data_IF_444476114175
#
_entry.id   IF_444476114175
#
_cell.length_a   1.000
_cell.length_b   1.000
_cell.length_c   1.000
_cell.angle_alpha   90.00
_cell.angle_beta   90.00
_cell.angle_gamma   90.00
#
_symmetry.space_group_name_H-M   'P 1'
#
loop_
_entity.id
_entity.type
_entity.pdbx_description
1 polymer ?
#
# COMPACT_ATOMS: atom_id res chain seq x y z
N UNK A 1 -2.04 21.02 -11.65
CA UNK A 1 -2.81 19.87 -10.22
C UNK A 1 -1.88 17.96 -10.46
N UNK A 2 -1.39 17.50 -9.45
CA UNK A 2 -1.16 16.46 -9.47
C UNK A 2 -2.10 14.95 -8.84
N UNK A 3 -1.92 14.65 -9.24
CA UNK A 3 -3.00 12.98 -8.85
C UNK A 3 -2.17 11.78 -8.43
N UNK A 4 -1.67 11.47 -7.20
CA UNK A 4 -0.90 10.55 -6.69
C UNK A 4 -1.76 9.31 -6.15
N UNK A 5 -0.99 8.17 -6.97
CA UNK A 5 -1.84 7.08 -6.60
C UNK A 5 -1.10 6.20 -5.84
N UNK A 6 -1.64 5.55 -4.82
CA UNK A 6 -0.56 4.12 -3.90
C UNK A 6 -1.80 3.08 -4.59
N UNK A 7 -0.88 1.57 -5.01
CA UNK A 7 -1.16 0.33 -5.31
C UNK A 7 -1.05 -0.32 -4.23
N UNK A 8 -1.70 -0.12 -3.45
CA UNK A 8 -1.52 -1.01 -2.60
C UNK A 8 -1.73 -2.60 -2.70
N UNK A 9 -1.76 -3.05 -1.32
CA UNK A 9 -2.01 -4.90 -2.08
C UNK A 9 -3.25 -5.23 -1.33
N UNK A 10 -4.13 -4.01 -0.56
CA UNK A 10 -6.05 -4.34 -0.68
C UNK A 10 -6.72 -3.57 -1.73
N UNK A 11 -6.28 -2.58 -1.68
CA UNK A 11 -6.59 -1.44 -2.10
C UNK A 11 -6.03 0.15 -3.17
N UNK A 12 -6.04 0.08 -4.24
CA UNK A 12 -5.77 1.51 -4.94
C UNK A 12 -6.53 2.63 -4.24
N UNK A 13 -5.57 3.61 -3.64
CA UNK A 13 -5.77 5.09 -3.54
C UNK A 13 -5.43 6.45 -4.46
N UNK A 14 -6.30 7.35 -4.68
CA UNK A 14 -5.77 7.90 -5.27
C UNK A 14 -6.21 9.60 -4.99
N UNK A 15 -5.55 10.20 -4.97
CA UNK A 15 -5.96 11.64 -3.90
C UNK A 15 -5.10 13.04 -5.04
N UNK A 16 -6.03 13.61 -5.81
CA UNK A 16 -5.86 14.98 -6.68
C UNK A 16 -5.55 16.23 -5.37
N UNK A 17 -4.26 16.44 -6.08
CA UNK A 17 -3.88 17.88 -5.06
C UNK A 17 -3.91 19.44 -6.06
N UNK A 18 -3.84 20.37 -5.37
CA UNK A 18 -3.26 21.36 -6.25
C UNK A 18 -2.19 21.96 -4.93
N UNK A 19 -0.79 21.81 -5.69
CA UNK A 19 -0.18 22.87 -4.81
C UNK A 19 0.16 24.20 -5.31
N UNK A 20 0.29 25.21 -4.42
CA UNK A 20 0.75 26.25 -4.65
C UNK A 20 2.64 26.70 -4.27
N UNK A 21 2.81 27.91 -4.61
CA UNK A 21 4.40 28.09 -4.75
C UNK A 21 4.68 28.39 -3.51
N UNK A 22 4.55 28.32 -2.45
CA UNK A 22 4.70 27.88 -0.80
C UNK A 22 4.89 26.37 -0.46
N UNK A 23 4.32 25.86 -1.43
CA UNK A 23 4.64 24.38 -1.00
C UNK A 23 2.81 23.58 -0.54
N UNK A 24 2.58 24.29 -0.73
CA UNK A 24 0.79 24.18 0.44
C UNK A 24 0.01 23.37 -0.68
N UNK A 25 -0.35 21.80 -0.05
CA UNK A 25 -1.25 22.02 -0.94
C UNK A 25 -2.63 21.79 -0.52
N UNK A 26 -3.83 21.87 -1.58
CA UNK A 26 -5.17 21.67 -1.43
C UNK A 26 -5.66 20.21 -1.87
N UNK A 27 -6.52 19.39 -1.06
CA UNK A 27 -7.29 18.11 -1.66
C UNK A 27 -8.38 18.82 -2.32
N UNK A 28 -8.20 18.46 -3.73
CA UNK A 28 -9.25 18.36 -4.59
C UNK A 28 -10.30 17.19 -4.77
N UNK A 29 -9.51 15.88 -5.01
CA UNK A 29 -10.66 15.50 -5.20
C UNK A 29 -9.70 13.56 -4.18
N UNK A 30 -10.35 12.35 -4.19
CA UNK A 30 -10.12 11.58 -3.94
C UNK A 30 -10.73 10.26 -4.29
N UNK A 31 -10.50 8.98 -4.91
CA UNK A 31 -10.48 7.88 -4.94
C UNK A 31 -9.84 6.49 -4.67
N UNK A 32 -11.08 5.80 -3.81
CA UNK A 32 -10.84 4.57 -3.45
C UNK A 32 -11.08 3.33 -4.12
N UNK A 33 -10.27 2.32 -4.62
CA UNK A 33 -11.09 1.38 -4.74
C UNK A 33 -10.09 -0.38 -4.07
N UNK A 34 -10.93 -1.08 -4.05
CA UNK A 34 -10.80 -2.37 -3.80
C UNK A 34 -10.28 -3.39 -4.73
N UNK A 35 -8.58 -3.30 -4.81
CA UNK A 35 -8.19 -4.38 -6.23
C UNK A 35 -7.89 -5.80 -5.79
N UNK A 36 -7.74 -5.88 -3.92
CA UNK A 36 -7.15 -6.78 -3.77
C UNK A 36 -6.05 -7.75 -4.17
N UNK A 37 -5.18 -6.94 -5.01
CA UNK A 37 -3.56 -7.53 -5.60
C UNK A 37 -3.00 -8.78 -4.65
N UNK A 38 -3.12 -8.92 -3.79
CA UNK A 38 -2.40 -9.48 -3.21
C UNK A 38 -3.33 -11.17 -3.34
N UNK A 39 -4.19 -11.07 -3.49
CA UNK A 39 -5.13 -12.12 -3.53
C UNK A 39 -5.29 -13.20 -4.02
N UNK A 40 -5.31 -14.42 -3.94
CA UNK A 40 -5.01 -15.70 -4.88
C UNK A 40 -3.92 -15.81 -5.05
N UNK A 41 -2.93 -16.14 -4.10
CA UNK A 41 -1.29 -16.38 -4.41
C UNK A 41 -0.92 -16.07 -2.88
N UNK A 42 -0.29 -17.52 -2.59
CA UNK A 42 0.77 -17.76 -1.45
C UNK A 42 1.56 -16.56 -0.65
N UNK A 43 1.54 -16.20 0.08
CA UNK A 43 2.55 -15.31 0.30
C UNK A 43 2.69 -14.16 -0.42
N UNK A 44 1.36 -14.02 -1.00
CA UNK A 44 1.42 -12.57 -1.89
C UNK A 44 3.07 -12.42 -3.35
N UNK A 45 3.27 -13.76 -3.27
CA UNK A 45 3.86 -13.85 -4.28
C UNK A 45 4.39 -14.04 -5.64
N UNK A 46 2.94 -13.90 -6.45
CA UNK A 46 2.30 -13.30 -7.32
C UNK A 46 1.27 -12.93 -7.91
N UNK A 47 1.02 -11.63 -8.47
CA UNK A 47 -0.13 -11.44 -8.59
C UNK A 47 -0.77 -12.23 -9.66
N UNK A 48 -1.97 -12.47 -9.57
CA UNK A 48 -2.80 -12.96 -10.49
C UNK A 48 -3.01 -12.88 -11.70
N UNK A 49 -3.63 -13.19 -12.77
CA UNK A 49 -3.99 -12.78 -14.03
C UNK A 49 -5.82 -11.42 -13.67
N UNK A 50 -6.15 -12.69 -12.95
CA UNK A 50 -7.73 -12.22 -12.57
C UNK A 50 -7.05 -10.31 -11.73
N UNK A 51 -5.83 -10.58 -11.15
CA UNK A 51 -5.77 -9.30 -10.02
C UNK A 51 -4.99 -8.47 -10.88
N UNK A 52 -4.41 -8.91 -11.99
CA UNK A 52 -3.72 -7.84 -12.78
C UNK A 52 -4.92 -7.31 -13.61
N UNK A 53 -5.75 -7.76 -13.81
CA UNK A 53 -7.22 -7.21 -14.89
C UNK A 53 -7.82 -6.18 -14.12
N UNK A 54 -8.34 -6.69 -12.83
CA UNK A 54 -8.54 -5.58 -11.57
C UNK A 54 -8.16 -4.36 -11.80
N UNK A 55 -6.56 -4.58 -11.58
CA UNK A 55 -6.00 -3.88 -11.59
C UNK A 55 -5.77 -2.61 -12.56
N UNK A 56 -5.78 -3.35 -13.83
CA UNK A 56 -5.90 -2.63 -14.86
C UNK A 56 -7.27 -1.41 -15.28
N UNK A 57 -8.23 -2.39 -14.84
CA UNK A 57 -9.32 -1.54 -14.95
C UNK A 57 -9.57 0.08 -13.82
N UNK A 58 -9.11 -0.47 -12.91
CA UNK A 58 -9.04 0.96 -11.76
C UNK A 58 -7.96 1.63 -12.04
N UNK A 59 -6.69 1.55 -12.46
CA UNK A 59 -5.97 2.37 -13.15
C UNK A 59 -6.51 2.91 -14.70
N UNK A 60 -7.02 2.80 -14.99
CA UNK A 60 -7.64 2.94 -16.56
C UNK A 60 -8.67 4.46 -15.96
N UNK A 61 -9.31 3.66 -15.12
CA UNK A 61 -10.08 5.38 -14.24
C UNK A 61 -10.07 6.12 -13.41
N UNK A 62 -8.65 5.80 -12.83
CA UNK A 62 -8.13 6.63 -11.94
C UNK A 62 -7.31 7.60 -13.54
N UNK A 63 -6.83 7.37 -14.28
CA UNK A 63 -6.20 8.06 -15.52
C UNK A 63 -7.25 8.89 -15.69
N UNK A 64 -8.30 8.68 -16.32
CA UNK A 64 -9.51 9.35 -16.97
C UNK A 64 -9.92 10.47 -15.61
N UNK A 65 -9.94 9.94 -14.26
CA UNK A 65 -10.30 11.22 -13.37
C UNK A 65 -9.18 12.21 -13.36
N UNK A 66 -7.96 11.53 -13.16
CA UNK A 66 -7.01 12.99 -13.08
C UNK A 66 -6.77 13.64 -14.72
N UNK A 67 -7.41 13.14 -15.75
CA UNK A 67 -7.54 13.52 -17.20
C UNK A 67 -8.51 14.78 -16.82
N UNK A 68 -9.65 14.35 -16.41
CA UNK A 68 -10.74 15.42 -15.89
C UNK A 68 -10.63 16.41 -15.24
N UNK A 69 -9.38 16.42 -14.51
CA UNK A 69 -9.00 17.50 -13.16
C UNK A 69 -7.32 18.28 -13.83
N UNK A 70 -7.29 17.86 -14.95
CA UNK A 70 -5.96 18.38 -15.49
C UNK A 70 -5.08 18.24 -14.68
N UNK A 71 -4.64 16.88 -13.76
CA UNK A 71 -3.79 16.64 -13.31
C UNK A 71 -2.52 15.92 -13.47
N UNK A 72 -1.59 16.11 -13.19
CA UNK A 72 -0.05 14.84 -13.83
C UNK A 72 -0.45 13.76 -13.18
N UNK A 73 -0.29 12.57 -13.46
CA UNK A 73 -0.47 11.67 -12.41
C UNK A 73 0.81 10.97 -12.40
N UNK A 74 0.79 10.72 -10.81
CA UNK A 74 1.82 9.53 -10.00
C UNK A 74 1.65 8.20 -9.96
N UNK A 75 2.22 7.26 -9.76
CA UNK A 75 2.07 6.17 -9.24
C UNK A 75 2.85 5.20 -8.44
N UNK A 76 2.90 5.07 -7.95
CA UNK A 76 3.51 4.15 -6.94
C UNK A 76 3.21 2.83 -6.16
N UNK A 77 3.69 2.12 -6.10
CA UNK A 77 3.35 0.79 -6.23
C UNK A 77 4.10 0.16 -4.94
N UNK A 78 3.34 -0.63 -3.82
CA UNK A 78 4.09 -0.94 -2.20
C UNK A 78 4.15 -2.62 -2.10
N UNK A 79 4.04 -3.00 -1.91
CA UNK A 79 4.38 -4.55 -1.00
C UNK A 79 4.42 -5.93 -2.21
N UNK A 80 2.93 -5.41 -2.68
CA UNK A 80 2.38 -6.25 -3.21
C UNK A 80 2.62 -6.62 -4.56
N UNK A 81 3.07 -5.40 -5.12
CA UNK A 81 3.76 -5.48 -6.20
C UNK A 81 5.45 -5.43 -6.24
N UNK A 82 6.20 -5.21 -5.51
CA UNK A 82 7.29 -5.06 -4.84
C UNK A 82 7.71 -6.63 -4.91
N UNK A 83 7.36 -7.50 -3.94
CA UNK A 83 7.32 -8.68 -3.48
C UNK A 83 6.93 -9.83 -4.84
N UNK A 84 6.60 -9.42 -5.67
CA UNK A 84 5.75 -10.49 -6.88
C UNK A 84 6.77 -10.82 -7.90
N UNK A 85 6.92 -12.10 -7.81
CA UNK A 85 7.89 -12.30 -9.07
C UNK A 85 7.56 -12.00 -9.90
N UNK A 86 6.43 -11.98 -10.36
CA UNK A 86 6.22 -11.43 -11.85
C UNK A 86 6.16 -10.00 -12.28
N UNK A 87 6.74 -9.44 -11.11
CA UNK A 87 6.76 -8.15 -11.31
C UNK A 87 6.78 -7.24 -12.31
N UNK A 88 7.75 -7.46 -12.62
CA UNK A 88 8.41 -7.09 -14.41
C UNK A 88 7.38 -7.17 -15.69
N UNK A 89 6.92 -8.14 -15.83
CA UNK A 89 5.78 -7.85 -16.29
C UNK A 89 4.76 -7.29 -16.15
N UNK A 90 3.89 -7.48 -15.05
CA UNK A 90 3.03 -6.44 -14.37
C UNK A 90 3.24 -5.24 -14.48
N UNK A 91 4.48 -4.62 -14.16
CA UNK A 91 5.15 -3.55 -14.72
C UNK A 91 4.76 -3.01 -16.19
N UNK A 92 5.32 -3.85 -16.92
CA UNK A 92 5.20 -3.70 -18.06
C UNK A 92 3.92 -3.47 -18.93
N UNK A 93 3.41 -4.50 -18.67
CA UNK A 93 1.82 -4.76 -18.78
C UNK A 93 0.89 -3.17 -19.12
N UNK A 94 1.20 -2.71 -17.34
CA UNK A 94 0.43 -1.65 -17.01
C UNK A 94 1.02 -0.12 -18.28
N UNK A 95 2.08 -0.43 -18.37
CA UNK A 95 3.02 0.59 -19.11
C UNK A 95 1.89 0.16 -20.35
N UNK A 96 2.51 -0.73 -21.09
CA UNK A 96 1.93 -1.07 -22.74
C UNK A 96 0.11 -1.44 -22.75
N UNK A 97 -0.55 -1.24 -22.09
CA UNK A 97 -2.48 -1.33 -22.07
C UNK A 97 -2.49 -0.07 -21.49
N UNK A 98 -1.86 0.51 -20.17
CA UNK A 98 -2.88 1.95 -19.45
C UNK A 98 -2.14 2.97 -20.03
N UNK A 99 -0.77 2.96 -20.35
CA UNK A 99 -0.06 3.83 -20.63
C UNK A 99 0.22 5.08 -19.34
N UNK A 100 0.77 4.14 -18.55
CA UNK A 100 1.01 4.47 -17.05
C UNK A 100 2.59 3.68 -16.65
N UNK A 101 3.45 5.39 -16.00
CA UNK A 101 4.45 4.73 -15.62
C UNK A 101 4.28 4.28 -14.11
N UNK A 102 4.75 2.78 -13.20
CA UNK A 102 4.73 2.80 -11.79
C UNK A 102 5.84 2.67 -11.21
N UNK A 103 6.28 3.10 -10.43
CA UNK A 103 7.44 3.73 -9.76
C UNK A 103 7.40 2.69 -8.51
N UNK A 104 7.94 1.61 -8.08
CA UNK A 104 7.79 0.24 -7.66
C UNK A 104 8.66 1.12 -6.04
N UNK A 105 8.09 0.95 -5.04
CA UNK A 105 9.15 1.37 -3.75
C UNK A 105 9.58 0.58 -3.04
N UNK A 106 10.67 0.53 -2.73
CA UNK A 106 11.25 -0.14 -1.35
C UNK A 106 10.53 0.07 -0.28
N UNK A 107 10.54 -0.79 0.66
CA UNK A 107 10.05 -1.26 2.33
C UNK A 107 10.94 0.59 2.90
N UNK A 108 12.28 0.99 2.70
CA UNK A 108 12.15 1.68 3.34
C UNK A 108 11.56 3.47 2.80
N UNK A 109 11.80 3.13 1.48
CA UNK A 109 11.30 4.37 0.95
C UNK A 109 9.54 4.67 0.97
N UNK A 110 9.01 3.10 0.96
CA UNK A 110 7.46 3.35 1.54
C UNK A 110 7.31 3.93 2.83
N UNK A 111 8.29 3.39 4.09
CA UNK A 111 8.13 4.04 5.54
C UNK A 111 8.43 5.66 5.85
N UNK A 112 9.66 6.08 4.95
CA UNK A 112 9.95 7.35 5.09
C UNK A 112 8.67 8.08 4.14
N UNK A 113 7.99 7.92 3.24
CA UNK A 113 6.94 8.69 3.10
C UNK A 113 5.81 8.42 3.61
N UNK A 114 5.59 7.65 4.43
CA UNK A 114 4.54 7.72 5.87
C UNK A 114 4.48 8.30 6.76
N UNK A 115 6.25 8.26 7.15
CA UNK A 115 6.32 9.59 8.10
C UNK A 115 6.34 10.93 7.74
N UNK A 116 6.76 11.30 6.52
CA UNK A 116 6.61 12.71 5.77
C UNK A 116 5.25 13.01 5.73
N UNK A 117 4.50 11.81 5.11
CA UNK A 117 2.48 12.16 5.54
C UNK A 117 1.94 12.62 6.90
N UNK A 118 2.75 11.61 8.15
CA UNK A 118 2.36 11.98 9.26
C UNK A 118 2.73 13.48 9.59
N UNK A 119 4.13 13.68 9.46
CA UNK A 119 4.16 15.02 9.66
C UNK A 119 3.65 15.94 9.27
N UNK A 120 2.95 15.81 8.25
CA UNK A 120 2.24 16.77 7.14
C UNK A 120 0.55 16.94 7.59
N UNK A 121 0.00 15.87 8.25
CA UNK A 121 -1.42 15.56 9.17
C UNK A 121 -1.33 16.10 10.19
N UNK A 122 0.14 16.02 11.44
CA UNK A 122 -0.51 15.54 12.73
C UNK A 122 0.93 16.87 13.52
N UNK A 123 0.71 17.68 14.11
CA UNK A 123 1.50 18.63 14.83
C UNK A 123 2.74 17.88 15.52
N UNK A 124 3.32 16.99 14.93
CA UNK A 124 4.51 16.33 15.93
C UNK A 124 5.65 16.47 15.42
N UNK A 125 5.94 17.23 14.84
CA UNK A 125 7.43 17.72 13.99
C UNK A 125 8.90 17.62 14.91
N UNK A 126 7.95 18.63 16.25
CA UNK A 126 9.25 18.87 17.68
C UNK A 126 9.73 18.01 17.90
N UNK A 127 8.33 16.50 18.09
CA UNK A 127 8.23 15.40 18.76
C UNK A 127 9.53 14.26 18.57
N UNK A 128 9.44 13.39 19.47
CA UNK A 128 9.96 11.46 18.79
C UNK A 128 9.19 11.39 18.58
N UNK A 129 8.74 10.61 17.32
CA UNK A 129 7.55 9.92 17.49
C UNK A 129 7.91 8.76 16.66
N UNK A 130 7.41 7.40 17.52
CA UNK A 130 7.23 6.10 16.45
C UNK A 130 6.05 6.33 15.56
N UNK A 131 6.23 6.05 14.20
CA UNK A 131 5.08 5.91 13.82
C UNK A 131 5.09 4.26 13.21
N UNK A 132 3.67 3.42 13.21
CA UNK A 132 3.72 1.87 12.91
C UNK A 132 2.37 2.32 11.97
N UNK A 133 2.40 1.51 10.46
CA UNK A 133 1.45 1.44 9.36
C UNK A 133 1.39 -0.14 9.47
N UNK A 134 0.20 -0.43 9.18
CA UNK A 134 -0.18 -1.73 9.45
C UNK A 134 -1.04 -2.06 7.86
N UNK A 135 0.01 -1.78 6.67
CA UNK A 135 -0.87 -2.38 5.58
C UNK A 135 -1.33 -3.73 5.36
N UNK A 136 -1.48 -4.32 3.84
CA UNK A 136 -1.97 -5.58 3.73
C UNK A 136 -1.28 -6.52 3.58
N UNK A 137 -0.03 -5.90 2.99
CA UNK A 137 1.33 -7.11 3.11
C UNK A 137 2.47 -7.04 3.74
N UNK A 138 2.87 -5.55 4.37
CA UNK A 138 3.71 -5.11 4.99
C UNK A 138 3.23 -4.23 6.39
N UNK A 139 3.45 -3.74 7.02
CA UNK A 139 3.81 -3.15 8.11
C UNK A 139 4.96 -2.45 8.34
N UNK A 140 5.07 -1.22 8.35
CA UNK A 140 6.22 -0.09 8.36
C UNK A 140 6.55 0.81 10.03
N UNK A 141 7.66 0.48 10.16
CA UNK A 141 7.53 0.88 11.50
C UNK A 141 9.13 2.30 11.25
N UNK A 142 8.75 3.35 11.70
CA UNK A 142 9.60 4.58 11.64
C UNK A 142 9.93 5.69 12.73
N UNK A 143 11.02 5.44 13.63
CA UNK A 143 11.25 6.21 14.15
C UNK A 143 11.44 7.81 13.86
N UNK A 144 11.13 8.75 14.28
CA UNK A 144 11.72 9.74 13.89
C UNK A 144 11.91 10.97 14.79
N UNK A 145 12.35 11.70 14.80
CA UNK A 145 12.64 13.43 15.60
C UNK A 145 12.81 14.33 14.71
N UNK A 146 12.15 15.38 15.40
CA UNK A 146 12.34 17.10 14.56
C UNK A 146 12.42 16.84 13.21
N UNK A 147 11.14 15.66 12.27
CA UNK A 147 11.11 15.93 10.69
C UNK A 147 11.86 15.02 10.41
N UNK A 148 13.01 14.50 10.84
CA UNK A 148 14.12 13.46 10.25
C UNK A 148 13.73 12.03 10.55
N UNK A 149 13.54 11.38 10.24
CA UNK A 149 13.87 9.38 10.41
C UNK A 149 15.28 9.20 10.86
N UNK A 150 14.95 8.60 11.48
CA UNK A 150 16.18 7.95 12.64
C UNK A 150 16.50 7.11 12.42
N UNK A 151 15.19 5.67 12.21
CA UNK A 151 15.30 4.42 11.75
C UNK A 151 13.82 4.44 10.82
N UNK A 152 13.99 3.48 9.64
CA UNK A 152 12.55 3.45 9.19
C UNK A 152 13.12 1.49 8.70
N UNK A 153 11.65 0.64 8.75
CA UNK A 153 12.01 -0.37 7.86
C UNK A 153 10.76 -1.31 7.33
N UNK A 154 10.64 -2.04 6.67
CA UNK A 154 8.84 -2.48 6.81
C UNK A 154 9.41 -3.76 6.89
N UNK A 155 8.41 -4.64 7.22
CA UNK A 155 7.96 -6.06 8.00
C UNK A 155 7.41 -6.80 7.34
N UNK A 156 7.36 -7.86 6.32
CA UNK A 156 6.38 -8.65 5.63
C UNK A 156 5.36 -9.25 6.75
N UNK A 157 4.46 -8.39 7.29
CA UNK A 157 3.17 -8.81 8.75
C UNK A 157 2.61 -7.44 8.38
N UNK A 158 1.97 -7.62 6.98
CA UNK A 158 0.58 -7.56 6.55
C UNK A 158 -0.33 -8.53 6.98
N UNK A 159 -1.65 -7.35 7.39
CA UNK A 159 -3.04 -8.45 7.98
C UNK A 159 -3.83 -9.58 6.96
N UNK A 160 -3.62 -8.80 5.22
CA UNK A 160 -3.91 -9.86 4.26
C UNK A 160 -2.93 -11.41 4.59
N UNK A 161 -1.65 -10.93 4.44
CA UNK A 161 -0.48 -11.86 4.45
C UNK A 161 -0.75 -12.55 5.59
N UNK A 162 -0.56 -12.23 6.79
CA UNK A 162 -1.35 -12.57 8.19
C UNK A 162 -2.52 -13.56 7.96
N UNK A 163 -3.70 -12.64 7.61
CA UNK A 163 -4.77 -13.84 7.29
C UNK A 163 -4.84 -14.91 6.15
N UNK A 164 -4.19 -15.04 5.28
CA UNK A 164 -3.91 -16.09 4.06
C UNK A 164 -3.16 -17.19 4.93
N UNK A 165 -1.92 -16.62 5.54
CA UNK A 165 -0.61 -17.43 5.94
C UNK A 165 -1.60 -18.52 7.07
N UNK A 166 -2.27 -18.15 8.52
CA UNK A 166 -2.57 -18.58 9.47
C UNK A 166 -3.95 -18.71 9.76
N UNK A 167 -5.17 -17.77 8.69
CA UNK A 167 -6.50 -17.80 8.48
C UNK A 167 -7.13 -19.00 7.71
N UNK A 168 -6.35 -19.51 6.48
CA UNK A 168 -6.61 -19.81 5.64
C UNK A 168 -8.18 -19.60 4.72
N UNK A 169 -8.35 -19.77 3.64
CA UNK A 169 -9.49 -19.59 2.61
C UNK A 169 -10.00 -21.12 2.90
N UNK A 170 -10.99 -21.07 3.64
CA UNK A 170 -12.24 -22.08 4.02
C UNK A 170 -12.24 -22.69 5.39
N UNK A 171 -11.02 -22.20 6.42
CA UNK A 171 -11.31 -22.44 7.64
C UNK A 171 -12.45 -21.84 8.40
N UNK A 172 -13.53 -22.66 9.13
CA UNK A 172 -14.57 -22.57 9.74
C UNK A 172 -14.44 -21.20 11.08
N UNK A 173 -14.89 -20.48 10.77
CA UNK A 173 -14.68 -19.41 12.75
C UNK A 173 -14.70 -20.45 13.39
N UNK A 174 -15.16 -21.72 13.87
CA UNK A 174 -14.67 -22.43 14.95
C UNK A 174 -13.35 -23.18 14.53
N UNK A 175 -13.13 -23.71 13.66
CA UNK A 175 -11.50 -24.25 13.49
C UNK A 175 -10.57 -23.18 13.85
N UNK A 176 -10.99 -21.88 13.68
CA UNK A 176 -9.63 -20.66 13.80
C UNK A 176 -9.81 -20.58 15.20
N UNK A 177 -10.98 -20.49 15.91
CA UNK A 177 -11.30 -20.15 17.25
C UNK A 177 -10.41 -21.40 18.37
N UNK A 178 -10.63 -22.93 17.95
CA UNK A 178 -10.02 -24.27 18.48
C UNK A 178 -8.20 -23.87 18.26
N UNK A 179 -7.29 -23.37 17.49
CA UNK A 179 -5.85 -22.96 17.37
C UNK A 179 -6.21 -21.75 18.09
N UNK A 180 -6.19 -20.61 18.12
CA UNK A 180 -6.16 -19.66 18.74
C UNK A 180 -6.62 -20.14 20.31
N UNK A 181 -6.95 -20.77 21.03
CA UNK A 181 -6.92 -21.22 22.08
C UNK A 181 -5.74 -21.99 22.61
N UNK A 182 -5.36 -23.19 21.16
CA UNK A 182 -3.92 -23.58 21.38
C UNK A 182 -2.68 -22.82 21.59
N UNK A 183 -2.67 -22.29 20.63
CA UNK A 183 -1.63 -21.14 20.66
C UNK A 183 -1.45 -20.53 21.90
N UNK A 184 -2.56 -20.27 22.55
CA UNK A 184 -2.48 -19.28 24.00
C UNK A 184 -2.05 -20.11 24.87
N UNK A 185 -2.07 -21.27 25.16
CA UNK A 185 -1.70 -22.14 26.00
C UNK A 185 0.06 -22.61 26.05
N UNK A 186 -0.05 -22.93 24.76
CA UNK A 186 1.65 -22.83 24.57
C UNK A 186 2.73 -22.10 24.61
N UNK A 187 2.02 -20.54 25.40
CA UNK A 187 2.97 -19.28 25.53
C UNK A 187 2.92 -19.31 27.36
N UNK A 188 2.42 -19.91 27.78
CA UNK A 188 2.57 -19.56 28.89
C UNK A 188 3.24 -21.13 29.88
N UNK A 189 3.95 -21.86 29.68
CA UNK A 189 4.42 -22.89 30.19
C UNK A 189 6.21 -22.73 29.33
#
# INVERSE_FOLDING_TARGET
MLAAVDMGTNSFHMVVVRADKEGQFELVDTAKEDVRLGSGSPDISIITPDAEERALAVIKRFKQLAKMRNADMRIVATSAVREARNRRMFVRRMLEVAGVEIEVLSGQEEACLIYQGVLQALPVYDKTVLVVDIGGGSTEFVLGKAGKPLYATSLKLGHIRLSEQFLGLGRSREELKKEQVMDTWQFHQ
#
